data_IF_102344758308
#
_entry.id   IF_102344758308
#
_cell.length_a   1.000
_cell.length_b   1.000
_cell.length_c   1.000
_cell.angle_alpha   90.00
_cell.angle_beta   90.00
_cell.angle_gamma   90.00
#
_symmetry.space_group_name_H-M   'P 1'
#
loop_
_entity.id
_entity.type
_entity.pdbx_description
1 polymer ?
#
# COMPACT_ATOMS: atom_id res chain seq x y z
N UNK A 1 -15.03 4.73 4.40
CA UNK A 1 -15.35 3.89 3.30
C UNK A 1 -15.19 4.46 2.00
N UNK A 2 -14.56 4.26 1.20
CA UNK A 2 -14.60 5.07 -0.34
C UNK A 2 -15.91 4.69 -1.41
N UNK A 3 -16.26 5.55 -1.83
CA UNK A 3 -17.44 5.35 -2.74
C UNK A 3 -17.15 5.55 -4.06
N UNK A 4 -17.13 4.33 -4.32
CA UNK A 4 -16.80 3.99 -6.06
C UNK A 4 -18.67 4.09 -7.12
N UNK A 5 -18.11 5.08 -7.83
CA UNK A 5 -19.17 5.09 -9.34
C UNK A 5 -18.46 4.52 -9.96
N UNK A 6 -19.22 3.57 -11.08
CA UNK A 6 -18.66 3.15 -12.20
C UNK A 6 -19.94 3.53 -13.25
N UNK A 7 -19.76 3.57 -14.38
CA UNK A 7 -20.39 3.56 -15.79
C UNK A 7 -19.64 3.15 -17.04
N UNK A 8 -20.75 1.77 -17.40
CA UNK A 8 -19.95 1.39 -18.59
C UNK A 8 -20.67 1.42 -19.45
N UNK A 9 -20.65 2.02 -21.01
CA UNK A 9 -20.92 2.02 -22.18
C UNK A 9 -20.42 1.12 -23.38
N UNK A 10 -21.22 0.77 -23.99
CA UNK A 10 -20.40 0.43 -25.93
C UNK A 10 -20.52 1.89 -26.45
N UNK A 11 -19.06 1.95 -27.31
CA UNK A 11 -19.12 3.17 -28.48
C UNK A 11 -18.93 2.27 -29.73
N UNK A 12 -19.27 3.45 -30.54
CA UNK A 12 -19.20 2.98 -32.02
C UNK A 12 -18.12 3.76 -32.58
N UNK A 13 -17.28 2.93 -32.81
CA UNK A 13 -15.61 3.46 -33.39
C UNK A 13 -16.26 4.09 -34.71
N UNK A 14 -16.13 5.01 -35.83
CA UNK A 14 -16.17 5.40 -36.73
C UNK A 14 -15.11 4.97 -37.66
N UNK A 15 -14.18 4.14 -37.10
CA UNK A 15 -12.85 3.45 -37.98
C UNK A 15 -12.59 1.77 -37.44
N UNK A 16 -14.02 1.27 -36.73
CA UNK A 16 -13.72 -0.16 -36.91
C UNK A 16 -15.18 -0.48 -37.10
N UNK A 17 -15.42 -1.88 -37.29
CA UNK A 17 -16.87 -2.91 -36.91
C UNK A 17 -16.54 -3.27 -35.85
N UNK A 18 -15.89 -3.31 -34.93
CA UNK A 18 -16.24 -3.57 -33.67
C UNK A 18 -16.91 -2.73 -32.59
N UNK A 19 -17.16 -2.77 -31.64
CA UNK A 19 -17.80 -1.87 -30.56
C UNK A 19 -16.96 -1.77 -29.61
N UNK A 20 -16.50 -0.70 -29.12
CA UNK A 20 -15.42 -0.04 -28.29
C UNK A 20 -16.38 -0.21 -27.20
N UNK A 21 -15.62 -1.04 -25.96
CA UNK A 21 -15.90 -0.63 -24.44
C UNK A 21 -15.54 0.04 -23.77
N UNK A 22 -16.07 1.46 -23.16
CA UNK A 22 -15.88 1.91 -22.56
C UNK A 22 -16.13 2.04 -20.67
N UNK A 23 -15.59 2.24 -20.09
CA UNK A 23 -15.39 1.92 -18.32
C UNK A 23 -15.50 3.83 -18.01
N UNK A 24 -16.19 4.05 -17.30
CA UNK A 24 -15.73 5.48 -16.49
C UNK A 24 -15.59 4.87 -15.04
N UNK A 25 -14.89 5.32 -14.25
CA UNK A 25 -14.73 4.67 -12.87
C UNK A 25 -13.84 6.42 -12.36
N UNK A 26 -15.56 6.81 -11.18
CA UNK A 26 -14.91 7.83 -10.63
C UNK A 26 -15.13 7.23 -9.31
N UNK A 27 -14.19 7.90 -8.39
CA UNK A 27 -13.45 6.90 -7.11
C UNK A 27 -13.19 8.28 -6.37
N UNK A 28 -14.39 8.77 -5.28
CA UNK A 28 -14.01 9.65 -4.38
C UNK A 28 -13.01 9.30 -3.02
N UNK A 29 -11.92 9.19 -3.16
CA UNK A 29 -11.13 9.17 -1.70
C UNK A 29 -11.85 10.21 -0.78
N UNK A 30 -12.56 10.09 0.22
CA UNK A 30 -12.19 10.79 1.67
C UNK A 30 -10.71 11.08 1.70
N UNK A 31 -10.77 12.01 1.83
CA UNK A 31 -9.24 12.93 1.90
C UNK A 31 -9.05 12.35 3.70
N UNK A 32 -8.60 11.50 3.54
CA UNK A 32 -7.83 10.87 4.55
C UNK A 32 -6.90 11.82 5.73
N UNK A 33 -7.57 12.82 6.56
CA UNK A 33 -6.76 13.79 7.60
C UNK A 33 -6.08 13.27 8.05
N UNK A 34 -6.00 11.75 8.50
CA UNK A 34 -5.47 11.12 9.55
C UNK A 34 -4.03 10.85 8.67
N UNK A 35 -2.87 11.51 9.49
CA UNK A 35 -1.32 10.53 9.14
C UNK A 35 -1.42 9.14 9.13
N UNK A 36 -1.30 8.70 8.07
CA UNK A 36 -1.33 7.08 7.97
C UNK A 36 -0.01 6.80 9.01
N UNK A 37 -0.06 6.42 9.87
CA UNK A 37 0.61 5.48 10.83
C UNK A 37 0.66 4.13 9.93
N UNK A 38 1.97 3.66 9.28
CA UNK A 38 2.27 2.52 8.78
C UNK A 38 3.11 1.67 10.71
N UNK A 39 2.60 0.46 11.00
CA UNK A 39 3.64 -0.29 12.01
C UNK A 39 4.56 -0.91 11.15
N UNK A 40 5.71 -0.61 11.50
CA UNK A 40 7.04 -1.20 10.87
C UNK A 40 7.82 -1.45 11.77
N UNK A 41 8.61 -2.73 11.69
CA UNK A 41 9.95 -3.31 12.54
C UNK A 41 11.26 -2.47 11.94
N UNK A 42 11.91 -2.23 12.91
CA UNK A 42 13.32 -1.45 12.52
C UNK A 42 14.28 -2.56 12.60
N UNK A 43 14.88 -3.29 11.44
CA UNK A 43 16.11 -3.93 11.35
C UNK A 43 17.66 -2.96 10.84
N UNK A 44 18.04 -3.81 12.34
CA UNK A 44 19.71 -3.45 12.03
C UNK A 44 20.64 -4.18 13.07
N UNK A 45 21.79 -3.97 13.49
CA UNK A 45 22.74 -4.90 13.34
C UNK A 45 22.96 -5.39 14.85
N UNK A 46 22.69 -3.88 15.63
CA UNK A 46 22.48 -4.13 17.20
C UNK A 46 21.32 -5.26 17.46
N UNK A 47 19.73 -4.72 17.27
CA UNK A 47 18.75 -5.61 17.07
C UNK A 47 19.23 -7.24 17.11
N UNK A 48 20.12 -7.02 15.62
CA UNK A 48 19.90 -8.77 15.05
C UNK A 48 20.98 -9.77 16.28
N UNK A 49 21.87 -8.72 16.45
CA UNK A 49 23.14 -9.02 18.06
C UNK A 49 21.90 -9.34 19.19
N UNK A 50 21.07 -8.55 19.85
CA UNK A 50 20.28 -8.94 20.60
C UNK A 50 18.98 -9.83 20.63
N UNK A 51 18.77 -10.25 19.11
CA UNK A 51 17.49 -11.57 18.84
C UNK A 51 18.49 -12.66 18.65
N UNK A 52 19.43 -12.67 18.10
CA UNK A 52 20.29 -13.63 18.48
C UNK A 52 20.83 -14.38 19.96
N UNK A 53 21.53 -13.50 20.72
CA UNK A 53 21.56 -13.65 22.31
C UNK A 53 20.27 -13.98 22.91
N UNK A 54 19.18 -13.51 22.90
CA UNK A 54 17.94 -13.95 23.10
C UNK A 54 17.43 -15.57 22.92
N UNK A 55 17.46 -16.02 21.90
CA UNK A 55 17.86 -17.29 21.24
C UNK A 55 18.73 -18.12 22.09
N UNK A 56 19.74 -17.64 22.27
CA UNK A 56 20.53 -18.64 22.67
C UNK A 56 20.69 -18.79 23.98
N UNK A 57 19.76 -18.12 24.50
CA UNK A 57 19.64 -18.10 26.32
C UNK A 57 18.12 -18.59 26.39
N UNK A 58 17.52 -19.29 25.08
CA UNK A 58 16.02 -19.99 25.66
C UNK A 58 16.21 -21.25 25.80
N UNK A 59 15.94 -21.76 26.88
CA UNK A 59 15.74 -22.78 27.31
C UNK A 59 14.77 -24.07 26.31
N UNK A 60 15.16 -24.60 25.43
CA UNK A 60 14.17 -25.75 24.79
C UNK A 60 13.93 -27.12 25.30
N UNK A 61 14.55 -27.17 26.61
CA UNK A 61 14.25 -28.71 27.31
C UNK A 61 12.69 -28.84 27.01
N UNK A 62 11.95 -27.91 27.42
CA UNK A 62 10.44 -28.11 27.28
C UNK A 62 9.52 -29.00 25.62
N UNK A 63 10.15 -28.90 24.47
CA UNK A 63 10.30 -28.89 23.08
C UNK A 63 10.31 -30.85 23.03
N UNK A 64 11.09 -31.35 23.92
CA UNK A 64 11.22 -32.92 23.96
C UNK A 64 10.49 -33.55 24.80
N UNK A 65 9.33 -32.75 25.70
CA UNK A 65 8.38 -33.73 26.32
C UNK A 65 6.91 -33.26 26.01
N UNK A 66 6.95 -33.03 24.86
CA UNK A 66 5.52 -32.72 24.62
C UNK A 66 4.89 -33.20 23.51
N UNK A 67 3.64 -33.57 22.68
CA UNK A 67 3.21 -34.12 21.79
C UNK A 67 3.85 -32.91 21.03
N UNK A 68 3.42 -33.59 19.34
CA UNK A 68 4.08 -32.86 18.21
C UNK A 68 3.39 -31.31 18.35
N UNK A 69 2.18 -30.96 18.40
CA UNK A 69 1.44 -30.00 18.25
C UNK A 69 1.48 -28.89 19.20
N UNK A 70 1.60 -29.34 21.18
CA UNK A 70 2.79 -28.41 21.70
C UNK A 70 4.15 -28.12 21.45
N UNK A 71 4.84 -29.13 21.08
CA UNK A 71 6.20 -29.34 20.77
C UNK A 71 6.49 -27.80 19.48
N UNK A 72 5.49 -27.82 19.20
CA UNK A 72 5.50 -26.39 17.76
C UNK A 72 5.07 -24.82 18.46
N UNK A 73 4.19 -25.30 19.68
CA UNK A 73 3.30 -24.10 20.23
C UNK A 73 4.72 -23.71 21.40
N UNK A 74 4.97 -24.80 22.25
CA UNK A 74 6.25 -24.29 23.07
C UNK A 74 7.39 -23.30 21.64
N UNK A 75 7.78 -24.24 20.37
CA UNK A 75 8.93 -23.50 20.19
C UNK A 75 8.44 -22.22 19.27
N UNK A 76 6.91 -21.99 18.61
CA UNK A 76 6.75 -20.56 18.04
C UNK A 76 6.86 -19.58 19.18
N UNK A 77 6.15 -20.33 20.76
CA UNK A 77 5.91 -18.63 21.28
C UNK A 77 7.62 -18.24 21.70
N UNK A 78 8.42 -19.11 22.02
CA UNK A 78 9.67 -18.79 22.71
C UNK A 78 10.41 -17.83 21.12
N UNK A 79 9.99 -18.58 19.92
CA UNK A 79 10.52 -17.70 18.55
C UNK A 79 9.91 -15.88 18.72
N UNK A 80 8.72 -16.50 19.11
CA UNK A 80 7.88 -14.91 18.72
C UNK A 80 8.06 -14.26 19.95
N UNK A 81 8.51 -14.43 20.84
CA UNK A 81 9.05 -13.82 22.33
C UNK A 81 10.23 -12.73 21.70
N UNK A 82 11.08 -13.98 21.29
CA UNK A 82 12.37 -13.24 20.93
C UNK A 82 12.02 -12.07 19.80
N UNK A 83 11.38 -12.49 18.89
CA UNK A 83 11.17 -11.66 17.66
C UNK A 83 10.48 -10.30 18.05
N UNK A 84 9.59 -10.18 18.96
CA UNK A 84 8.96 -9.24 19.50
C UNK A 84 9.15 -8.36 20.16
N UNK A 85 10.22 -9.00 21.25
CA UNK A 85 11.30 -8.03 21.86
C UNK A 85 12.82 -7.50 21.23
N UNK A 86 13.00 -8.44 20.09
CA UNK A 86 14.53 -7.47 19.31
C UNK A 86 13.83 -6.97 18.36
N UNK A 87 12.63 -6.73 18.12
CA UNK A 87 12.16 -6.38 16.65
C UNK A 87 10.32 -5.91 16.90
N UNK A 88 10.03 -5.32 17.82
CA UNK A 88 9.05 -4.12 18.47
C UNK A 88 8.26 -3.44 17.21
N UNK A 89 6.98 -3.76 16.81
CA UNK A 89 6.16 -3.01 16.12
C UNK A 89 6.28 -1.42 16.18
N UNK A 90 6.68 -0.49 15.75
CA UNK A 90 6.98 0.84 15.80
C UNK A 90 6.01 1.54 15.19
N UNK A 91 5.13 2.91 15.51
CA UNK A 91 4.86 3.73 14.36
C UNK A 91 5.79 4.85 13.36
N UNK A 92 5.32 4.18 12.28
CA UNK A 92 5.92 4.74 11.30
C UNK A 92 5.09 5.83 11.12
N UNK A 93 5.02 7.06 10.99
CA UNK A 93 4.59 8.61 10.26
C UNK A 93 5.12 8.36 8.65
N UNK A 94 4.73 7.67 7.92
CA UNK A 94 4.62 8.20 6.26
C UNK A 94 4.24 9.71 6.52
N UNK A 95 6.00 10.62 6.64
CA UNK A 95 6.08 12.04 6.23
C UNK A 95 4.86 11.97 4.81
N UNK A 96 3.83 12.54 4.44
CA UNK A 96 3.21 12.80 3.25
C UNK A 96 4.33 13.59 2.23
N UNK A 97 5.00 12.58 1.81
CA UNK A 97 6.23 13.18 0.40
C UNK A 97 5.56 14.76 0.05
N UNK A 98 6.19 15.32 0.04
CA UNK A 98 6.11 16.75 -0.29
C UNK A 98 5.65 16.57 -2.02
N UNK A 99 4.45 16.68 -2.22
CA UNK A 99 3.83 16.33 -3.22
C UNK A 99 4.77 16.50 -4.58
N UNK A 100 5.60 15.67 -5.27
CA UNK A 100 6.13 15.47 -6.05
C UNK A 100 4.96 15.77 -7.09
N UNK A 101 4.61 16.76 -7.76
CA UNK A 101 3.49 16.58 -8.88
C UNK A 101 4.01 16.05 -10.29
N UNK A 102 2.92 15.11 -10.00
CA UNK A 102 3.54 14.08 -11.29
C UNK A 102 3.02 14.65 -12.47
N UNK A 103 2.53 16.01 -12.21
CA UNK A 103 2.41 16.62 -13.79
C UNK A 103 3.31 18.10 -13.42
N UNK A 104 4.37 17.98 -14.34
CA UNK A 104 4.98 18.95 -14.36
C UNK A 104 4.53 20.25 -15.00
N UNK A 105 4.78 21.47 -15.08
CA UNK A 105 4.46 22.92 -15.48
C UNK A 105 3.72 22.63 -16.72
N UNK A 106 4.55 22.19 -17.41
CA UNK A 106 4.59 22.01 -18.96
C UNK A 106 3.48 20.99 -19.38
N UNK A 107 3.28 19.87 -18.24
CA UNK A 107 2.21 19.21 -18.74
C UNK A 107 0.82 19.42 -17.86
N UNK A 108 0.71 20.38 -17.38
CA UNK A 108 -0.66 21.17 -17.09
C UNK A 108 -0.61 22.23 -17.89
N UNK A 109 0.68 23.35 -18.97
CA UNK A 109 -0.03 24.07 -19.77
C UNK A 109 -0.59 22.87 -20.52
N UNK A 110 0.16 21.99 -21.27
CA UNK A 110 -0.67 21.39 -22.22
C UNK A 110 -2.04 20.56 -22.47
N UNK A 111 -2.38 20.04 -20.75
CA UNK A 111 -3.90 19.97 -20.44
C UNK A 111 -4.89 21.14 -21.06
N UNK A 112 -4.52 22.63 -20.25
CA UNK A 112 -5.03 23.70 -20.60
C UNK A 112 -5.27 23.87 -21.73
N UNK A 113 -4.20 23.49 -22.97
CA UNK A 113 -4.31 24.36 -24.31
C UNK A 113 -5.13 23.34 -24.86
N UNK A 114 -5.15 21.96 -24.39
CA UNK A 114 -6.24 20.59 -24.95
C UNK A 114 -7.48 21.48 -24.82
N UNK A 115 -7.56 21.53 -23.31
CA UNK A 115 -9.23 21.39 -22.68
C UNK A 115 -9.71 22.87 -23.57
N UNK A 116 -8.53 24.01 -23.52
CA UNK A 116 -9.45 25.45 -24.42
C UNK A 116 -9.72 24.88 -25.97
N UNK A 117 -9.04 23.75 -26.82
CA UNK A 117 -9.02 23.14 -27.97
C UNK A 117 -10.46 22.68 -27.93
N UNK A 118 -10.48 21.79 -27.21
CA UNK A 118 -11.91 21.16 -27.21
C UNK A 118 -13.64 21.97 -26.43
N UNK A 119 -13.01 22.99 -26.03
CA UNK A 119 -14.20 24.28 -25.79
C UNK A 119 -14.39 25.27 -27.33
N UNK A 120 -13.29 25.23 -28.16
CA UNK A 120 -13.65 26.21 -29.15
C UNK A 120 -14.02 25.05 -30.65
N UNK A 121 -14.08 23.87 -30.21
CA UNK A 121 -14.16 22.99 -31.28
C UNK A 121 -15.77 22.78 -30.97
N UNK A 122 -16.39 22.34 -30.07
CA UNK A 122 -17.57 22.40 -29.49
C UNK A 122 -18.57 23.18 -30.04
N UNK A 123 -18.03 24.90 -30.22
CA UNK A 123 -19.01 26.20 -30.32
C UNK A 123 -19.00 26.37 -31.68
N UNK A 124 -17.89 25.98 -32.55
CA UNK A 124 -18.12 25.90 -33.86
C UNK A 124 -18.90 25.12 -34.88
N UNK A 125 -19.66 24.09 -34.50
CA UNK A 125 -20.50 24.01 -35.23
C UNK A 125 -22.09 24.48 -34.94
#
# INVERSE_FOLDING_TARGET
MADIHYKARTVQPHLSDHLGQMMYIEEHHLEYSGRHQIKRRVINQSRIQTFVQDLENISWNKVGTANTDEQFSVFYRGLKECLDRSFPLTPYTVKAKQRIPWSTDELKAIKNLLARWVTHSIRGI
#
